data_IF_138295604651
#
_entry.id   IF_138295604651
#
_cell.length_a   1.000
_cell.length_b   1.000
_cell.length_c   1.000
_cell.angle_alpha   90.00
_cell.angle_beta   90.00
_cell.angle_gamma   90.00
#
_symmetry.space_group_name_H-M   'P 1'
#
loop_
_entity.id
_entity.type
_entity.pdbx_description
1 polymer ?
#
# COMPACT_ATOMS: atom_id res chain seq x y z
N UNK A 1 -78.78 -24.86 14.28
CA UNK A 1 -79.32 -24.27 14.77
C UNK A 1 -79.15 -22.90 14.49
N UNK A 2 -79.51 -21.91 13.66
CA UNK A 2 -80.49 -21.13 13.59
C UNK A 2 -79.98 -19.87 14.68
N UNK A 3 -79.58 -18.72 13.71
CA UNK A 3 -80.35 -17.24 13.45
C UNK A 3 -79.84 -16.50 13.09
N UNK A 4 -79.98 -16.04 11.83
CA UNK A 4 -79.90 -14.73 11.09
C UNK A 4 -80.75 -13.77 11.70
N UNK A 5 -80.28 -12.84 11.92
CA UNK A 5 -80.79 -11.15 11.38
C UNK A 5 -79.75 -10.17 10.59
N UNK A 6 -80.50 -9.70 9.59
CA UNK A 6 -80.72 -8.53 8.68
C UNK A 6 -81.00 -7.70 8.88
N UNK A 7 -80.56 -6.62 8.98
CA UNK A 7 -81.12 -4.44 8.38
C UNK A 7 -80.03 -3.81 8.21
N UNK A 8 -80.24 -3.70 6.83
CA UNK A 8 -80.87 -2.26 6.34
C UNK A 8 -80.37 -1.06 6.60
N UNK A 9 -79.63 -0.70 5.70
CA UNK A 9 -79.71 0.97 4.95
C UNK A 9 -79.69 1.89 5.47
N UNK A 10 -78.85 2.75 5.07
CA UNK A 10 -79.30 4.12 4.95
C UNK A 10 -78.25 4.59 4.05
N UNK A 11 -78.53 5.40 2.51
CA UNK A 11 -77.57 6.02 1.92
C UNK A 11 -77.78 7.59 2.46
N UNK A 12 -76.41 8.23 2.76
CA UNK A 12 -76.60 9.59 2.41
C UNK A 12 -75.46 9.94 1.77
N UNK A 13 -75.51 10.47 0.79
CA UNK A 13 -74.71 11.55 -0.35
C UNK A 13 -74.43 12.37 0.18
N UNK A 14 -72.86 12.90 0.59
CA UNK A 14 -72.07 14.16 0.47
C UNK A 14 -70.89 14.40 -0.22
N UNK A 15 -71.42 15.08 -1.46
CA UNK A 15 -70.13 15.71 -2.54
C UNK A 15 -69.77 16.51 -1.32
N UNK A 16 -68.20 15.80 -1.44
CA UNK A 16 -67.20 17.41 -0.85
C UNK A 16 -66.32 16.97 -2.01
N UNK A 17 -65.69 18.22 -2.39
CA UNK A 17 -64.83 19.09 -3.56
C UNK A 17 -63.18 18.77 -2.98
N UNK A 18 -62.79 17.81 -4.46
CA UNK A 18 -61.43 17.50 -4.17
C UNK A 18 -60.45 18.62 -4.47
N UNK A 19 -60.07 19.07 -3.37
CA UNK A 19 -58.38 19.34 -3.44
C UNK A 19 -57.18 18.56 -3.92
N UNK A 20 -56.55 18.85 -5.12
CA UNK A 20 -55.79 17.87 -5.77
C UNK A 20 -54.67 18.44 -4.93
N UNK A 21 -54.07 17.79 -3.94
CA UNK A 21 -52.79 17.70 -3.28
C UNK A 21 -51.48 17.01 -4.66
N UNK A 22 -51.01 17.48 -5.11
CA UNK A 22 -49.99 17.33 -5.72
C UNK A 22 -48.51 16.30 -4.81
N UNK A 23 -48.94 15.50 -5.39
CA UNK A 23 -47.94 14.32 -4.77
C UNK A 23 -46.39 14.53 -5.35
N UNK A 24 -45.92 15.08 -4.06
CA UNK A 24 -44.49 15.09 -4.26
C UNK A 24 -43.91 13.87 -4.66
N UNK A 25 -43.29 13.42 -5.43
CA UNK A 25 -42.11 12.10 -5.77
C UNK A 25 -41.30 12.49 -5.13
N UNK A 26 -40.94 11.46 -4.54
CA UNK A 26 -39.21 11.48 -4.20
C UNK A 26 -38.12 11.47 -5.18
N UNK A 27 -37.59 12.75 -4.93
CA UNK A 27 -36.46 13.18 -5.48
C UNK A 27 -35.40 12.12 -4.91
N UNK A 28 -34.90 11.06 -6.50
CA UNK A 28 -34.10 10.61 -6.23
C UNK A 28 -32.57 11.36 -5.67
N UNK A 29 -31.89 11.05 -4.93
CA UNK A 29 -30.77 11.93 -4.95
C UNK A 29 -29.98 11.86 -6.20
N UNK A 30 -29.56 13.11 -6.49
CA UNK A 30 -28.92 13.08 -8.20
C UNK A 30 -27.24 12.76 -7.33
N UNK A 31 -26.45 11.88 -7.27
CA UNK A 31 -25.49 12.19 -7.63
C UNK A 31 -25.15 12.70 -8.35
N UNK A 32 -24.73 14.03 -7.77
CA UNK A 32 -23.68 15.23 -9.28
C UNK A 32 -21.99 14.47 -8.67
N UNK A 33 -21.53 13.21 -9.43
CA UNK A 33 -20.14 13.19 -9.44
C UNK A 33 -19.72 14.42 -10.84
N UNK A 34 -19.65 15.39 -10.06
CA UNK A 34 -18.76 16.35 -10.40
C UNK A 34 -17.13 15.57 -11.26
N UNK A 35 -17.31 15.57 -12.66
CA UNK A 35 -16.14 15.37 -13.78
C UNK A 35 -15.24 16.05 -13.27
N UNK A 36 -13.99 14.78 -12.88
CA UNK A 36 -12.84 15.40 -12.68
C UNK A 36 -12.61 16.58 -13.89
N UNK A 37 -11.58 17.59 -13.71
CA UNK A 37 -11.06 18.23 -14.63
C UNK A 37 -10.10 17.94 -15.64
N UNK A 38 -10.05 18.27 -16.50
CA UNK A 38 -9.01 17.93 -17.99
C UNK A 38 -7.76 17.67 -18.07
N UNK A 39 -7.75 18.83 -16.99
CA UNK A 39 -5.84 18.51 -15.79
C UNK A 39 -6.11 17.39 -15.45
N UNK A 40 -6.84 17.23 -14.17
CA UNK A 40 -6.90 15.96 -13.68
C UNK A 40 -6.61 15.09 -14.13
N UNK A 41 -8.04 14.76 -15.38
CA UNK A 41 -8.17 13.82 -16.26
C UNK A 41 -6.53 13.32 -16.57
N UNK A 42 -6.14 14.09 -17.07
CA UNK A 42 -4.25 14.19 -17.94
C UNK A 42 -3.97 13.33 -16.88
N UNK A 43 -3.20 13.88 -15.44
CA UNK A 43 -2.77 13.75 -14.23
C UNK A 43 -2.88 12.15 -14.53
N UNK A 44 -4.41 11.92 -13.91
CA UNK A 44 -4.80 10.31 -13.83
C UNK A 44 -4.29 9.47 -15.21
N UNK A 45 -4.41 9.34 -16.31
CA UNK A 45 -4.09 8.81 -17.64
C UNK A 45 -2.30 9.07 -17.64
N UNK A 46 -1.92 9.52 -17.07
CA UNK A 46 -0.12 9.32 -17.33
C UNK A 46 0.10 9.06 -15.83
N UNK A 47 -0.33 9.25 -14.37
CA UNK A 47 -0.41 7.89 -13.41
C UNK A 47 -0.57 6.46 -14.05
N UNK A 48 -1.60 6.15 -14.96
CA UNK A 48 -1.89 4.90 -15.15
C UNK A 48 -1.10 4.29 -16.36
N UNK A 49 -0.49 5.49 -17.43
CA UNK A 49 0.29 4.55 -18.26
C UNK A 49 1.59 4.25 -17.26
N UNK A 50 2.19 5.36 -16.82
CA UNK A 50 3.20 5.60 -15.87
C UNK A 50 2.96 3.95 -14.69
N UNK A 51 2.11 3.62 -14.42
CA UNK A 51 1.82 2.40 -13.52
C UNK A 51 1.62 0.95 -14.35
N UNK A 52 1.68 1.11 -15.93
CA UNK A 52 1.82 -0.20 -16.58
C UNK A 52 2.65 -0.43 -17.01
N UNK A 53 3.98 0.84 -17.39
CA UNK A 53 4.93 0.89 -17.71
C UNK A 53 6.18 0.43 -16.61
N UNK A 54 5.73 0.36 -15.55
CA UNK A 54 6.87 0.14 -14.60
C UNK A 54 6.22 -1.19 -13.99
N UNK A 55 5.48 -2.00 -13.93
CA UNK A 55 5.06 -3.46 -13.55
C UNK A 55 6.13 -4.07 -14.38
N UNK A 56 6.56 -4.97 -13.17
CA UNK A 56 7.92 -6.11 -13.34
C UNK A 56 7.33 -7.29 -13.60
N UNK A 57 7.32 -8.06 -14.60
CA UNK A 57 6.60 -8.85 -14.72
C UNK A 57 7.62 -10.32 -14.01
N UNK A 58 7.16 -11.28 -12.75
CA UNK A 58 8.03 -12.02 -11.95
C UNK A 58 7.46 -13.46 -12.89
N UNK A 59 8.04 -14.18 -13.25
CA UNK A 59 7.79 -15.75 -13.26
C UNK A 59 7.49 -16.41 -12.37
N UNK A 60 6.69 -17.16 -11.63
CA UNK A 60 6.16 -17.69 -10.88
C UNK A 60 7.35 -18.59 -10.66
N UNK A 61 7.25 -19.74 -9.83
CA UNK A 61 8.02 -20.99 -8.96
C UNK A 61 8.43 -21.25 -7.60
N UNK A 62 8.72 -21.94 -7.25
CA UNK A 62 9.37 -22.59 -6.19
C UNK A 62 11.11 -22.25 -5.85
N UNK A 63 10.70 -22.11 -4.25
CA UNK A 63 11.68 -20.99 -3.39
C UNK A 63 11.99 -21.86 -1.74
N UNK A 64 12.97 -21.61 -1.53
CA UNK A 64 13.10 -21.46 -0.20
C UNK A 64 12.93 -20.85 0.61
N UNK A 65 11.50 -20.03 1.36
CA UNK A 65 11.22 -18.59 2.08
C UNK A 65 11.78 -18.79 3.52
N UNK A 66 12.53 -17.63 3.97
CA UNK A 66 13.07 -17.61 4.95
C UNK A 66 14.69 -17.45 5.33
N UNK A 67 14.95 -17.18 6.50
CA UNK A 67 17.04 -16.81 6.90
C UNK A 67 17.62 -18.41 6.39
N UNK A 68 18.01 -18.41 5.29
CA UNK A 68 18.13 -19.31 4.43
C UNK A 68 20.23 -19.39 4.89
N UNK A 69 20.65 -18.78 5.50
CA UNK A 69 22.07 -18.87 6.04
C UNK A 69 22.03 -18.25 7.50
N UNK A 70 21.30 -18.20 7.92
CA UNK A 70 21.38 -17.92 9.29
C UNK A 70 21.91 -16.64 9.80
N UNK A 71 21.98 -15.78 8.77
CA UNK A 71 22.18 -14.25 8.60
C UNK A 71 21.03 -13.02 9.64
N UNK A 72 20.17 -13.34 10.12
CA UNK A 72 19.41 -12.47 10.68
C UNK A 72 19.00 -13.12 11.76
N UNK A 73 19.33 -11.90 12.83
CA UNK A 73 19.24 -12.22 14.40
C UNK A 73 17.70 -12.57 14.87
N UNK A 74 16.70 -12.26 13.85
CA UNK A 74 15.85 -12.67 14.42
C UNK A 74 14.96 -13.61 14.30
N UNK A 75 14.35 -14.43 14.68
CA UNK A 75 13.37 -15.64 14.85
C UNK A 75 12.91 -16.32 13.90
N UNK A 76 11.64 -15.32 13.89
CA UNK A 76 10.25 -15.17 13.03
C UNK A 76 10.67 -14.74 11.25
N UNK A 77 11.77 -15.03 11.26
CA UNK A 77 12.48 -15.74 9.53
C UNK A 77 12.40 -16.90 9.49
N UNK A 78 12.30 -17.82 10.53
CA UNK A 78 12.55 -19.08 10.82
C UNK A 78 11.02 -20.15 10.94
N UNK A 79 11.39 -21.61 10.66
CA UNK A 79 12.74 -22.33 9.64
C UNK A 79 12.18 -21.44 8.31
N UNK A 80 13.74 -22.06 7.50
CA UNK A 80 13.42 -21.84 6.13
C UNK A 80 12.39 -23.01 5.66
N UNK A 81 11.25 -22.75 4.73
CA UNK A 81 10.10 -23.42 4.15
C UNK A 81 9.79 -23.25 2.71
N UNK A 82 9.48 -23.89 2.24
CA UNK A 82 8.90 -24.58 0.48
C UNK A 82 7.88 -23.79 0.47
N UNK A 83 7.94 -22.77 -0.59
CA UNK A 83 7.35 -21.76 -1.16
C UNK A 83 6.88 -21.73 -2.59
N UNK A 84 5.90 -22.14 -3.34
CA UNK A 84 5.71 -22.05 -4.81
C UNK A 84 4.60 -20.88 -4.87
N UNK A 85 4.81 -20.37 -5.80
CA UNK A 85 4.41 -19.04 -6.24
C UNK A 85 3.60 -18.51 -7.78
N UNK A 86 2.51 -18.28 -7.74
CA UNK A 86 2.16 -18.14 -9.38
C UNK A 86 2.82 -16.87 -9.65
N UNK A 87 2.68 -16.64 -11.25
CA UNK A 87 3.34 -15.86 -11.94
C UNK A 87 2.72 -14.29 -11.13
N UNK A 88 3.18 -13.19 -11.55
CA UNK A 88 2.53 -11.83 -10.81
C UNK A 88 3.26 -10.65 -11.41
N UNK A 89 2.89 -9.22 -11.69
CA UNK A 89 3.62 -8.49 -11.96
C UNK A 89 3.65 -7.64 -10.04
N UNK A 90 4.68 -6.81 -9.86
CA UNK A 90 4.97 -5.87 -8.94
C UNK A 90 5.71 -4.56 -9.56
N UNK A 91 5.34 -3.22 -9.45
CA UNK A 91 5.08 -2.53 -9.43
C UNK A 91 7.30 -1.66 -9.02
N UNK A 92 7.72 -1.72 -10.04
CA UNK A 92 9.67 -1.57 -10.19
C UNK A 92 10.15 -0.17 -8.86
N UNK A 93 8.91 0.54 -8.77
CA UNK A 93 8.63 1.87 -7.49
C UNK A 93 7.88 1.77 -6.21
N UNK A 94 8.37 2.48 -5.47
CA UNK A 94 6.88 2.70 -4.41
C UNK A 94 6.57 3.97 -5.08
N UNK A 95 5.45 3.96 -4.33
CA UNK A 95 4.45 5.14 -4.17
C UNK A 95 4.91 6.05 -4.57
N UNK A 96 4.90 7.26 -4.82
CA UNK A 96 5.13 8.40 -4.52
C UNK A 96 4.16 9.27 -4.21
N UNK A 97 4.77 10.18 -3.07
CA UNK A 97 3.39 11.26 -2.68
C UNK A 97 2.98 12.02 -3.98
N UNK A 98 3.64 12.32 -5.24
CA UNK A 98 2.85 12.94 -6.31
C UNK A 98 1.99 11.88 -6.95
N UNK A 99 1.78 10.63 -6.92
CA UNK A 99 1.00 9.72 -7.17
C UNK A 99 0.01 9.86 -6.64
N UNK A 100 0.43 9.71 -5.03
CA UNK A 100 -0.99 9.61 -4.23
C UNK A 100 -1.80 11.08 -3.88
N UNK A 101 -1.49 11.72 -4.43
CA UNK A 101 -1.44 13.48 -4.49
C UNK A 101 -3.14 13.81 -5.64
N UNK A 102 -2.14 13.07 -7.12
CA UNK A 102 -3.59 12.58 -8.28
C UNK A 102 -4.39 11.50 -7.81
N UNK A 103 -4.26 10.06 -6.54
CA UNK A 103 -5.38 9.36 -6.33
C UNK A 103 -6.17 9.98 -5.37
N UNK A 104 -5.73 11.27 -4.36
CA UNK A 104 -6.30 11.55 -3.32
C UNK A 104 -7.30 12.72 -4.38
N UNK A 105 -7.44 13.78 -5.42
CA UNK A 105 -7.91 14.16 -6.09
C UNK A 105 -9.25 13.51 -6.80
N UNK A 106 -7.98 12.31 -7.71
CA UNK A 106 -9.27 11.92 -8.22
C UNK A 106 -10.57 10.87 -7.41
N UNK A 107 -10.32 10.70 -5.93
CA UNK A 107 -11.35 10.11 -5.28
C UNK A 107 -11.82 10.99 -4.06
N UNK A 108 -11.87 12.49 -4.50
CA UNK A 108 -12.03 13.42 -3.59
C UNK A 108 -11.66 13.01 -2.01
N UNK A 109 -10.34 12.44 -1.86
CA UNK A 109 -9.87 11.83 -0.43
C UNK A 109 -8.96 13.17 0.07
N UNK A 110 -8.88 13.55 1.88
CA UNK A 110 -7.52 14.27 1.86
C UNK A 110 -6.71 14.00 1.50
N UNK A 111 -6.00 14.71 1.07
CA UNK A 111 -4.34 14.37 0.59
C UNK A 111 -3.24 13.41 1.90
N UNK A 112 -2.53 12.38 1.65
CA UNK A 112 -2.04 11.55 2.87
C UNK A 112 -1.08 12.72 3.44
N UNK A 113 -1.27 13.20 4.69
CA UNK A 113 -1.01 14.02 5.68
C UNK A 113 0.64 13.52 5.89
N UNK A 114 1.36 14.96 5.25
CA UNK A 114 3.14 14.81 5.74
C UNK A 114 2.79 15.43 7.30
N UNK A 115 3.35 15.22 8.30
CA UNK A 115 3.27 16.05 9.13
C UNK A 115 4.23 17.55 8.66
N UNK A 116 3.24 18.66 8.30
CA UNK A 116 4.56 19.95 7.88
C UNK A 116 4.47 20.84 9.35
N UNK A 117 3.58 20.00 10.72
CA UNK A 117 3.53 20.90 11.92
C UNK A 117 4.73 20.73 12.32
N UNK A 118 5.34 19.33 12.21
CA UNK A 118 6.94 19.18 13.06
C UNK A 118 8.13 19.11 12.13
N UNK A 119 7.81 19.59 10.95
CA UNK A 119 8.82 20.23 10.24
C UNK A 119 10.02 19.29 9.98
N UNK A 120 9.69 18.14 9.92
CA UNK A 120 10.76 17.50 9.88
C UNK A 120 10.66 16.40 8.39
N UNK A 121 9.36 16.14 7.74
CA UNK A 121 9.11 15.51 6.36
C UNK A 121 8.53 16.21 5.76
N UNK A 122 9.03 17.04 5.03
CA UNK A 122 8.54 17.60 3.63
C UNK A 122 7.79 16.57 2.52
N UNK A 123 6.44 16.35 2.46
CA UNK A 123 6.24 15.88 1.17
C UNK A 123 6.42 16.63 0.09
N UNK A 124 7.99 15.50 -0.47
CA UNK A 124 8.74 15.96 -1.19
C UNK A 124 7.64 15.21 -2.70
N UNK A 125 7.49 15.42 -3.85
CA UNK A 125 6.52 14.78 -4.78
C UNK A 125 7.28 13.60 -5.08
N UNK A 126 8.75 13.41 -5.62
CA UNK A 126 9.36 12.01 -5.66
C UNK A 126 9.53 10.98 -4.69
N UNK A 127 9.40 12.07 -3.45
CA UNK A 127 10.06 11.18 -1.87
C UNK A 127 9.18 9.73 -2.09
N UNK A 128 9.12 8.28 -1.97
CA UNK A 128 8.02 7.82 -1.34
C UNK A 128 7.54 7.79 -0.36
N UNK A 129 5.87 7.55 -0.47
CA UNK A 129 4.47 8.21 0.30
C UNK A 129 4.50 7.11 1.87
N UNK A 130 4.83 7.80 2.78
CA UNK A 130 4.01 7.41 3.78
C UNK A 130 2.70 7.45 4.11
N UNK A 131 2.12 6.00 4.35
CA UNK A 131 0.55 6.19 4.07
C UNK A 131 0.48 4.52 5.55
N UNK A 132 -0.94 4.73 5.53
CA UNK A 132 -1.53 3.76 6.47
C UNK A 132 -1.39 2.47 5.90
N UNK A 133 -1.62 0.98 6.21
CA UNK A 133 -1.72 0.09 5.43
C UNK A 133 -2.79 0.20 4.48
N UNK A 134 -4.62 0.97 5.11
CA UNK A 134 -5.65 1.47 4.53
C UNK A 134 -5.57 2.20 3.47
N UNK A 135 -4.82 3.11 3.39
CA UNK A 135 -4.21 4.37 2.04
C UNK A 135 -3.90 3.32 1.26
N UNK A 136 -2.62 2.57 1.78
CA UNK A 136 -1.99 2.08 0.37
C UNK A 136 -2.47 1.01 -0.58
N UNK A 137 -3.54 0.24 0.41
CA UNK A 137 -4.27 -0.57 -0.43
C UNK A 137 -5.74 0.03 -1.16
N UNK A 138 -6.01 0.94 -0.47
CA UNK A 138 -7.10 1.41 -1.22
C UNK A 138 -6.18 2.26 -2.81
N UNK A 139 -5.07 3.14 -2.38
CA UNK A 139 -4.64 3.20 -3.85
C UNK A 139 -4.18 2.19 -4.99
N UNK A 140 -3.84 1.17 -4.28
CA UNK A 140 -3.29 -0.23 -5.31
C UNK A 140 -4.70 -0.41 -5.60
N UNK A 141 -5.74 -0.60 -4.89
CA UNK A 141 -6.86 -1.38 -5.35
C UNK A 141 -7.94 -0.14 -6.26
N UNK A 142 -7.51 1.45 -6.08
CA UNK A 142 -8.04 2.24 -7.43
C UNK A 142 -7.60 2.34 -8.45
N UNK A 143 -6.04 1.52 -8.36
CA UNK A 143 -5.28 1.65 -9.77
C UNK A 143 -5.84 0.46 -10.13
N UNK A 144 -6.22 -0.65 -9.78
CA UNK A 144 -6.61 -1.84 -10.09
C UNK A 144 -8.02 -1.64 -10.89
N UNK A 145 -8.92 -0.60 -10.37
CA UNK A 145 -10.47 -0.34 -10.86
C UNK A 145 -9.99 0.46 -12.39
N UNK A 146 -9.03 1.63 -12.21
CA UNK A 146 -8.87 2.20 -13.60
C UNK A 146 -8.08 1.39 -14.50
N UNK A 147 -7.53 0.70 -14.04
CA UNK A 147 -7.07 -0.72 -15.16
C UNK A 147 -7.82 -1.65 -15.62
N UNK A 148 -8.61 -1.82 -14.98
CA UNK A 148 -9.50 -3.51 -14.99
C UNK A 148 -8.33 -4.21 -14.83
N UNK A 149 -7.42 -4.11 -13.53
CA UNK A 149 -6.43 -5.58 -13.25
C UNK A 149 -6.72 -5.64 -12.22
N UNK A 150 -6.78 -6.92 -11.13
CA UNK A 150 -6.53 -7.37 -9.85
C UNK A 150 -5.42 -6.85 -9.52
N UNK A 151 -5.64 -5.89 -8.46
CA UNK A 151 -3.60 -4.93 -8.13
C UNK A 151 -4.36 -4.61 -6.76
N UNK A 152 -3.52 -5.41 -5.96
CA UNK A 152 -3.39 -4.93 -4.40
C UNK A 152 -2.13 -4.81 -3.47
N UNK A 153 -1.87 -4.85 -2.63
CA UNK A 153 -1.05 -5.10 -2.13
C UNK A 153 0.24 -6.67 -1.91
N UNK A 154 1.69 -6.71 -2.09
CA UNK A 154 2.35 -7.83 -2.74
C UNK A 154 2.05 -8.87 -1.34
N UNK A 155 2.05 -9.91 -1.42
CA UNK A 155 2.00 -11.08 0.04
C UNK A 155 3.62 -10.78 0.18
N UNK A 156 3.75 -11.05 1.31
CA UNK A 156 5.47 -11.23 1.93
C UNK A 156 6.08 -12.20 0.88
N UNK A 157 5.75 -13.58 0.78
CA UNK A 157 5.78 -14.44 -0.31
C UNK A 157 6.64 -13.56 -1.87
N UNK A 158 5.48 -12.98 -1.84
CA UNK A 158 6.31 -12.13 -3.78
C UNK A 158 7.01 -11.59 -2.86
N UNK A 159 7.27 -10.26 -2.46
CA UNK A 159 7.98 -9.36 -1.96
C UNK A 159 9.58 -10.20 -1.82
N UNK A 160 9.27 -11.05 -0.87
CA UNK A 160 10.79 -12.10 -0.84
C UNK A 160 11.35 -12.36 -1.88
N UNK A 161 10.38 -13.11 -2.87
CA UNK A 161 10.65 -13.63 -4.05
C UNK A 161 11.16 -12.70 -4.83
N UNK A 162 10.44 -11.82 -5.51
CA UNK A 162 10.97 -11.09 -6.27
C UNK A 162 12.29 -10.28 -5.53
N UNK A 163 12.18 -9.74 -4.13
CA UNK A 163 13.97 -9.24 -4.06
C UNK A 163 14.82 -10.07 -3.54
N UNK A 164 14.91 -11.52 -3.93
CA UNK A 164 15.97 -12.42 -4.05
C UNK A 164 15.94 -13.10 -5.16
N UNK A 165 15.50 -12.12 -6.40
CA UNK A 165 15.59 -12.65 -7.95
C UNK A 165 15.44 -14.04 -8.08
N UNK A 166 13.71 -14.18 -7.88
CA UNK A 166 13.27 -15.77 -7.94
C UNK A 166 13.53 -16.68 -7.16
N UNK A 167 13.82 -15.99 -5.71
CA UNK A 167 14.20 -16.79 -4.80
C UNK A 167 15.61 -17.45 -4.90
N UNK A 168 16.71 -16.39 -5.25
CA UNK A 168 17.57 -17.18 -4.83
C UNK A 168 18.32 -16.52 -3.71
N UNK A 169 19.61 -17.23 -3.50
CA UNK A 169 20.70 -16.97 -1.92
C UNK A 169 20.90 -15.66 -2.03
N UNK A 170 20.17 -14.33 -2.10
CA UNK A 170 20.44 -13.27 -1.95
C UNK A 170 20.29 -12.82 -0.49
N UNK A 171 21.49 -11.62 -0.15
CA UNK A 171 21.18 -11.00 1.10
C UNK A 171 20.32 -9.64 1.13
N UNK A 172 20.76 -9.00 0.24
CA UNK A 172 20.56 -7.71 -0.28
C UNK A 172 20.08 -7.79 -1.63
N UNK A 173 18.60 -6.85 -1.80
CA UNK A 173 18.23 -6.91 -3.02
C UNK A 173 18.58 -5.82 -4.01
N UNK A 174 19.98 -5.26 -3.97
CA UNK A 174 20.72 -4.48 -4.77
C UNK A 174 21.15 -4.91 -6.17
N UNK A 175 21.62 -3.98 -6.90
CA UNK A 175 22.43 -4.84 -8.22
C UNK A 175 23.50 -5.60 -8.15
N UNK A 176 24.15 -5.60 -6.83
CA UNK A 176 25.23 -6.47 -6.63
C UNK A 176 24.95 -7.37 -5.57
N UNK A 177 24.12 -7.46 -5.09
CA UNK A 177 23.42 -8.29 -3.70
C UNK A 177 24.32 -8.03 -2.48
N UNK A 178 24.84 -6.73 -1.96
CA UNK A 178 25.79 -6.35 -1.06
C UNK A 178 24.95 -4.78 -0.72
N UNK A 179 25.42 -4.56 0.21
CA UNK A 179 25.06 -2.52 0.63
C UNK A 179 26.63 -2.29 0.26
N UNK A 180 26.47 -1.13 -0.62
CA UNK A 180 27.27 -0.44 -0.69
C UNK A 180 26.87 1.39 -1.00
N UNK A 181 27.36 2.20 0.81
CA UNK A 181 26.61 3.39 0.65
C UNK A 181 27.33 4.40 -0.08
N UNK A 182 25.62 5.00 -1.27
CA UNK A 182 26.51 5.91 -1.70
C UNK A 182 26.89 5.21 -3.40
N UNK A 183 26.27 4.22 -3.50
CA UNK A 183 26.59 3.29 -4.95
C UNK A 183 25.38 2.63 -4.96
N UNK A 184 24.52 1.94 -4.25
CA UNK A 184 23.53 1.54 -4.61
C UNK A 184 22.73 1.53 -3.32
N UNK A 185 22.60 2.24 -2.48
CA UNK A 185 22.16 3.36 -1.64
C UNK A 185 22.57 4.25 -1.32
N UNK A 186 21.74 4.97 -0.68
CA UNK A 186 21.57 6.13 -0.03
C UNK A 186 22.71 6.59 1.36
N UNK A 187 24.24 7.63 0.80
CA UNK A 187 24.96 7.82 1.62
C UNK A 187 24.29 8.73 2.29
N UNK A 188 24.62 8.89 4.23
CA UNK A 188 24.32 9.69 4.75
C UNK A 188 24.79 11.43 4.43
N UNK A 189 25.63 11.08 3.95
CA UNK A 189 26.41 12.43 3.33
C UNK A 189 25.22 12.96 1.69
N UNK A 190 25.26 12.03 0.94
CA UNK A 190 23.56 12.32 0.05
C UNK A 190 22.32 12.59 0.75
N UNK A 191 21.89 12.17 1.73
CA UNK A 191 20.79 12.51 2.08
C UNK A 191 20.65 13.68 3.00
N UNK A 192 22.15 14.85 3.40
CA UNK A 192 22.16 15.70 3.60
C UNK A 192 22.47 17.15 2.26
N UNK A 193 22.95 16.30 1.39
CA UNK A 193 22.66 17.36 0.25
C UNK A 193 21.28 17.52 -0.17
N UNK A 194 20.52 16.69 -0.20
CA UNK A 194 18.99 16.41 -0.33
C UNK A 194 18.36 17.39 0.49
N UNK A 195 18.70 17.13 1.83
CA UNK A 195 18.12 18.21 2.80
C UNK A 195 18.38 19.78 2.47
N UNK A 196 19.83 19.81 2.16
CA UNK A 196 20.20 21.24 1.49
C UNK A 196 19.26 21.91 0.45
N UNK A 197 19.25 21.20 -0.53
CA UNK A 197 18.62 21.12 -1.72
C UNK A 197 17.65 21.66 -1.77
N UNK A 198 16.24 21.06 -0.74
CA UNK A 198 15.19 21.04 -0.55
C UNK A 198 14.83 22.11 0.92
N UNK A 199 15.62 22.46 1.49
CA UNK A 199 15.43 23.21 2.72
C UNK A 199 14.72 22.75 3.89
N UNK A 200 14.98 21.59 3.88
CA UNK A 200 14.08 20.71 4.47
C UNK A 200 15.07 20.61 6.25
N UNK A 201 14.56 21.16 7.61
CA UNK A 201 15.38 21.50 8.87
C UNK A 201 15.68 20.22 8.95
N UNK A 202 15.05 18.91 9.04
CA UNK A 202 15.26 17.69 10.09
C UNK A 202 14.89 16.56 9.47
N UNK A 203 14.95 16.28 8.14
CA UNK A 203 14.48 15.12 7.85
C UNK A 203 15.84 15.16 6.42
N UNK A 204 15.32 13.04 6.80
CA UNK A 204 16.28 12.98 5.53
C UNK A 204 15.52 12.21 4.75
N UNK A 205 16.05 12.97 3.27
CA UNK A 205 15.26 13.28 1.89
C UNK A 205 15.82 11.41 1.44
N UNK A 206 15.02 11.02 0.63
CA UNK A 206 15.34 10.11 -0.30
C UNK A 206 13.92 10.00 -1.57
N UNK A 207 14.84 10.55 -2.60
CA UNK A 207 14.13 10.46 -4.27
C UNK A 207 14.02 8.60 -4.39
N UNK A 208 12.62 8.52 -4.95
CA UNK A 208 12.70 6.78 -5.37
C UNK A 208 13.79 6.58 -6.92
N UNK A 209 14.01 5.54 -7.33
CA UNK A 209 14.59 4.97 -8.44
C UNK A 209 16.26 5.77 -8.41
N UNK A 210 16.80 6.45 -7.21
CA UNK A 210 17.86 6.92 -7.92
C UNK A 210 18.97 6.38 -8.17
N UNK A 211 19.21 5.13 -7.38
CA UNK A 211 20.31 4.02 -7.88
C UNK A 211 19.98 2.88 -8.76
N UNK A 212 20.94 1.96 -8.84
CA UNK A 212 20.86 1.09 -9.83
C UNK A 212 19.75 0.18 -9.24
N UNK A 213 18.75 -0.64 -10.14
CA UNK A 213 17.76 -1.63 -9.72
C UNK A 213 18.58 -2.68 -9.24
N UNK A 214 17.67 -3.82 -8.75
CA UNK A 214 17.79 -5.17 -8.54
C UNK A 214 17.85 -5.58 -9.55
N UNK A 215 18.51 -7.38 -9.90
CA UNK A 215 18.72 -8.01 -10.92
C UNK A 215 17.36 -7.84 -11.82
N UNK A 216 15.89 -8.25 -11.02
CA UNK A 216 14.99 -7.87 -11.91
C UNK A 216 14.67 -6.79 -12.40
N UNK A 217 15.40 -5.43 -11.95
CA UNK A 217 14.72 -4.38 -12.08
C UNK A 217 14.23 -3.57 -10.93
N UNK A 218 14.01 -4.23 -9.68
CA UNK A 218 13.27 -3.43 -9.02
C UNK A 218 14.45 -2.53 -7.90
N UNK A 219 13.70 -1.22 -7.78
CA UNK A 219 14.49 -0.34 -7.51
C UNK A 219 14.09 0.08 -5.59
N UNK A 220 14.77 0.35 -4.96
CA UNK A 220 14.74 0.96 -3.62
C UNK A 220 13.68 -0.24 -2.36
N UNK A 221 14.33 -1.57 -2.66
CA UNK A 221 13.81 -2.26 -1.65
C UNK A 221 14.26 -2.89 -0.48
N UNK A 222 15.39 -2.06 -0.27
CA UNK A 222 16.36 -2.23 0.62
C UNK A 222 16.16 -1.04 1.79
N UNK A 223 16.07 0.30 1.34
CA UNK A 223 15.84 1.06 2.02
C UNK A 223 14.25 2.36 1.50
N UNK A 224 14.12 3.52 2.08
CA UNK A 224 13.82 4.54 1.98
C UNK A 224 12.37 4.31 2.54
N UNK A 225 12.15 3.83 3.34
CA UNK A 225 10.57 3.72 4.34
C UNK A 225 10.69 2.19 4.30
N UNK A 226 10.22 1.51 5.59
CA UNK A 226 9.27 0.07 4.91
C UNK A 226 8.37 -0.15 4.02
N UNK A 227 8.02 -0.84 3.42
CA UNK A 227 6.31 -1.69 2.62
C UNK A 227 5.75 -2.23 2.68
N UNK A 228 4.24 -1.90 2.74
CA UNK A 228 3.17 -2.66 3.37
C UNK A 228 2.82 -3.88 2.74
N UNK A 229 2.89 -5.08 3.66
CA UNK A 229 2.21 -6.46 2.88
C UNK A 229 0.92 -6.50 3.52
N UNK A 230 0.66 -7.42 2.42
CA UNK A 230 -1.00 -7.51 2.68
C UNK A 230 -1.70 -9.04 3.95
N UNK A 231 0.18 -9.49 4.21
CA UNK A 231 0.07 -10.23 5.50
C UNK A 231 -0.31 -10.03 6.84
N UNK A 232 -1.14 -10.54 7.27
CA UNK A 232 -1.06 -10.42 8.80
C UNK A 232 0.23 -10.47 9.74
N UNK A 233 0.85 -10.49 10.20
CA UNK A 233 1.69 -10.68 11.29
C UNK A 233 1.63 -11.84 12.60
N UNK A 234 2.20 -12.80 11.95
CA UNK A 234 2.35 -13.96 13.37
C UNK A 234 3.67 -14.37 13.37
N UNK A 235 4.38 -14.45 14.41
CA UNK A 235 5.99 -14.77 14.78
C UNK A 235 6.18 -16.51 14.35
N UNK A 236 5.34 -17.47 14.89
CA UNK A 236 5.32 -18.71 14.49
C UNK A 236 4.53 -18.73 13.04
N UNK A 237 4.24 -18.15 11.78
CA UNK A 237 3.73 -18.64 10.78
C UNK A 237 4.63 -19.41 9.58
N UNK A 238 5.95 -18.97 10.15
CA UNK A 238 6.98 -19.88 9.09
C UNK A 238 6.75 -21.25 9.25
N UNK A 239 6.35 -21.37 10.56
CA UNK A 239 6.64 -23.35 11.08
C UNK A 239 4.80 -23.72 10.21
N UNK A 240 4.40 -23.25 9.73
CA UNK A 240 3.04 -23.77 9.43
C UNK A 240 2.25 -22.79 8.02
N UNK A 241 3.12 -22.37 7.38
CA UNK A 241 2.65 -21.15 5.97
C UNK A 241 2.42 -22.58 5.28
N UNK A 242 1.32 -22.60 4.61
CA UNK A 242 1.45 -23.37 3.47
C UNK A 242 2.18 -23.17 2.02
N UNK A 243 2.18 -24.22 1.51
CA UNK A 243 3.30 -24.05 0.39
C UNK A 243 2.76 -23.26 -0.37
N UNK A 244 1.73 -23.76 -1.28
CA UNK A 244 1.23 -22.46 -2.41
C UNK A 244 0.13 -21.14 -1.86
N UNK A 245 1.17 -20.30 -2.93
CA UNK A 245 0.93 -18.75 -2.56
C UNK A 245 0.31 -18.39 -1.18
N UNK A 246 1.40 -18.18 -0.17
CA UNK A 246 0.93 -18.25 1.13
C UNK A 246 0.48 -16.50 1.18
N UNK A 247 -0.28 -16.03 2.04
CA UNK A 247 -1.10 -14.85 1.99
C UNK A 247 -1.25 -14.59 3.46
N UNK A 248 -0.25 -15.12 4.70
CA UNK A 248 -0.28 -14.69 6.26
C UNK A 248 -1.13 -15.33 6.61
N UNK A 249 -1.52 -15.19 7.95
CA UNK A 249 -2.87 -15.37 8.93
C UNK A 249 -3.60 -14.97 8.49
N UNK A 250 -5.02 -15.66 8.92
CA UNK A 250 -6.74 -15.14 8.08
C UNK A 250 -6.79 -13.51 8.79
N UNK A 251 -6.43 -13.30 10.25
CA UNK A 251 -6.21 -12.15 10.93
C UNK A 251 -5.21 -12.07 12.18
N UNK A 252 -4.91 -11.34 12.80
CA UNK A 252 -4.20 -10.67 13.46
C UNK A 252 -3.92 -8.78 13.92
N UNK A 253 -3.03 -8.70 15.06
CA UNK A 253 -2.95 -7.45 15.73
C UNK A 253 -2.46 -6.29 14.18
N UNK A 254 -1.30 -7.02 13.46
CA UNK A 254 -0.23 -6.01 12.48
C UNK A 254 0.24 -6.14 11.45
N UNK A 255 0.26 -5.77 10.45
CA UNK A 255 1.00 -6.20 9.19
C UNK A 255 2.21 -6.37 8.84
N UNK A 256 2.41 -7.06 8.13
CA UNK A 256 3.41 -7.37 7.69
C UNK A 256 4.46 -5.87 6.83
N UNK A 257 5.89 -6.10 7.72
CA UNK A 257 6.39 -5.06 6.62
C UNK A 257 7.75 -5.95 6.14
N UNK A 258 8.04 -4.93 4.90
CA UNK A 258 9.07 -5.21 4.26
C UNK A 258 10.30 -4.50 4.01
N UNK A 259 11.70 -4.40 3.82
CA UNK A 259 12.61 -3.27 2.93
C UNK A 259 13.00 -2.85 4.27
N UNK A 260 13.60 -1.75 4.71
CA UNK A 260 14.20 -0.85 5.56
C UNK A 260 13.96 0.48 6.13
N UNK A 261 14.45 1.46 6.98
CA UNK A 261 14.25 2.60 7.11
C UNK A 261 15.39 2.75 7.99
N UNK A 262 16.41 3.37 7.13
CA UNK A 262 17.68 4.08 7.86
C UNK A 262 17.30 5.16 9.14
N UNK A 263 17.85 4.51 10.33
CA UNK A 263 17.41 5.19 12.03
C UNK A 263 18.36 6.52 11.55
N UNK A 264 17.42 7.92 11.89
CA UNK A 264 17.82 9.33 11.70
C UNK A 264 19.13 10.08 11.24
N UNK A 265 18.96 9.00 10.24
CA UNK A 265 20.23 9.87 9.24
C UNK A 265 21.75 8.86 9.19
N UNK A 266 21.81 7.40 10.16
CA UNK A 266 22.62 6.58 9.71
C UNK A 266 21.97 5.84 8.69
N UNK A 267 23.69 5.36 7.78
CA UNK A 267 23.49 3.72 7.10
C UNK A 267 22.45 2.75 7.92
N UNK A 268 22.48 1.86 6.86
CA UNK A 268 21.48 0.75 6.90
C UNK A 268 22.80 -0.22 8.19
N UNK A 269 22.23 0.00 9.42
CA UNK A 269 22.86 -1.05 10.29
C UNK A 269 22.81 -2.51 10.31
N UNK A 270 23.79 -3.58 10.64
CA UNK A 270 23.36 -4.62 10.55
C UNK A 270 22.63 -5.53 10.72
N UNK A 271 22.32 -6.41 9.59
CA UNK A 271 20.62 -6.85 9.46
C UNK A 271 19.93 -5.94 9.07
N UNK A 272 19.97 -4.74 8.88
CA UNK A 272 18.92 -4.03 8.54
C UNK A 272 18.90 -4.07 6.83
N UNK A 273 17.62 -3.77 5.99
CA UNK A 273 17.53 -3.87 4.43
C UNK A 273 17.96 -5.66 4.05
N UNK A 274 17.61 -6.78 4.55
CA UNK A 274 18.00 -7.81 4.56
C UNK A 274 16.82 -8.18 3.74
N UNK A 275 17.26 -9.13 2.66
CA UNK A 275 15.67 -9.97 1.64
C UNK A 275 14.73 -10.78 2.65
N UNK A 276 15.12 -11.41 4.14
CA UNK A 276 14.75 -12.28 4.51
C UNK A 276 14.06 -11.57 6.14
N UNK A 277 14.75 -10.52 6.15
CA UNK A 277 14.08 -9.45 7.54
C UNK A 277 12.27 -9.16 7.63
N UNK A 278 11.88 -9.97 8.48
CA UNK A 278 10.73 -9.16 9.17
C UNK A 278 10.39 -8.51 9.64
N UNK A 279 9.39 -7.33 9.73
CA UNK A 279 8.97 -6.43 10.44
C UNK A 279 7.57 -6.13 10.45
N UNK A 280 7.09 -5.54 11.27
CA UNK A 280 6.17 -5.52 11.39
C UNK A 280 5.36 -4.69 12.45
N UNK A 281 4.23 -3.68 12.16
CA UNK A 281 3.12 -2.63 13.01
C UNK A 281 2.01 -2.94 13.11
N UNK A 282 1.00 -2.26 13.93
CA UNK A 282 -0.55 -2.17 13.37
C UNK A 282 -0.75 -1.24 12.22
N UNK A 283 -1.90 -1.68 11.57
CA UNK A 283 -2.33 -1.22 10.63
C UNK A 283 -2.84 -0.02 10.59
N UNK A 284 -2.92 0.43 11.53
CA UNK A 284 -4.24 1.80 12.10
C UNK A 284 -2.96 2.19 13.10
N UNK A 285 -3.18 3.78 13.33
CA UNK A 285 -2.51 4.46 14.43
C UNK A 285 -3.47 3.87 16.12
N UNK A 286 -2.17 3.26 17.15
CA UNK A 286 -2.43 3.29 18.28
C UNK A 286 -3.34 3.94 18.81
N UNK A 287 -4.46 3.25 19.64
CA UNK A 287 -5.26 3.93 20.53
C UNK A 287 -4.62 4.75 21.41
N UNK A 288 -3.45 4.11 21.91
CA UNK A 288 -2.48 5.19 22.89
C UNK A 288 -1.79 5.77 22.75
N UNK A 289 -1.81 6.31 21.15
CA UNK A 289 -1.21 7.62 20.40
C UNK A 289 -0.94 8.75 21.16
N UNK A 290 0.06 9.63 21.56
CA UNK A 290 -0.27 10.51 22.55
C UNK A 290 -1.04 11.68 21.83
N UNK A 291 -2.49 12.24 22.45
CA UNK A 291 -3.28 13.16 22.48
C UNK A 291 -2.56 14.55 21.62
N UNK A 292 -1.72 14.68 22.15
CA UNK A 292 -0.77 15.93 21.67
C UNK A 292 -0.09 15.88 19.89
N UNK A 293 -0.29 14.47 20.20
CA UNK A 293 0.49 13.70 18.48
C UNK A 293 -0.64 13.63 17.38
N UNK A 294 -1.93 13.72 17.41
CA UNK A 294 -2.91 13.31 17.32
C UNK A 294 -3.38 14.39 16.15
N UNK A 295 -3.54 14.23 14.63
CA UNK A 295 -3.65 14.60 13.52
C UNK A 295 -2.25 15.42 13.27
N UNK A 296 -1.11 15.29 13.69
CA UNK A 296 -0.06 16.11 13.68
C UNK A 296 1.11 15.05 13.24
N UNK A 297 0.78 13.88 13.53
CA UNK A 297 1.75 13.07 12.85
C UNK A 297 1.36 11.82 12.42
N UNK A 298 1.29 11.54 11.03
CA UNK A 298 1.14 10.40 10.24
C UNK A 298 2.14 9.15 10.87
N UNK A 299 1.82 8.52 12.17
CA UNK A 299 2.86 7.43 12.46
C UNK A 299 3.06 6.62 11.11
N UNK A 300 2.60 6.69 10.41
CA UNK A 300 2.62 5.54 8.85
C UNK A 300 3.42 6.05 8.27
N UNK A 301 4.26 7.45 8.60
CA UNK A 301 5.49 8.29 7.51
C UNK A 301 6.11 7.64 6.96
N UNK A 302 6.54 6.26 7.49
CA UNK A 302 7.67 5.53 7.73
C UNK A 302 7.43 4.11 6.84
N UNK A 303 6.00 3.94 6.49
CA UNK A 303 5.34 3.13 5.87
C UNK A 303 4.95 3.57 4.47
N UNK A 304 5.66 2.50 3.53
CA UNK A 304 5.26 2.89 2.17
C UNK A 304 4.71 1.57 1.74
N UNK A 305 4.06 1.95 0.10
CA UNK A 305 3.48 0.77 -0.75
C UNK A 305 4.07 0.50 -2.07
N UNK A 306 4.27 -0.84 -2.48
CA UNK A 306 4.26 -0.81 -3.46
C UNK A 306 2.92 -1.63 -4.15
N UNK A 307 2.34 -1.49 -5.26
CA UNK A 307 1.45 -2.44 -5.60
C UNK A 307 1.78 -3.61 -6.40
N UNK A 308 1.11 -4.82 -6.66
CA UNK A 308 1.13 -6.35 -7.29
C UNK A 308 -0.23 -6.24 -8.24
N UNK A 309 0.08 -7.26 -9.21
CA UNK A 309 -0.63 -7.41 -9.86
C UNK A 309 -0.98 -8.89 -10.17
N UNK A 310 -1.81 -9.63 -9.89
CA UNK A 310 -2.11 -10.96 -9.35
C UNK A 310 -2.53 -11.56 -10.51
N UNK A 311 -1.73 -11.75 -11.56
CA UNK A 311 -2.12 -12.78 -12.86
C UNK A 311 -1.15 -13.49 -13.57
N UNK A 312 -1.54 -14.54 -13.93
CA UNK A 312 -0.29 -14.89 -14.56
C UNK A 312 0.30 -14.77 -16.08
N UNK A 313 -0.11 -13.18 -16.72
CA UNK A 313 0.63 -13.24 -17.86
C UNK A 313 1.00 -11.49 -17.58
N UNK A 314 2.26 -11.67 -18.60
CA UNK A 314 2.65 -10.41 -18.68
C UNK A 314 1.32 -8.83 -18.81
N UNK A 315 1.52 -7.98 -18.96
CA UNK A 315 0.98 -6.79 -18.69
C UNK A 315 1.13 -6.37 -20.32
N UNK A 316 0.27 -5.77 -20.94
CA UNK A 316 0.11 -5.59 -22.47
C UNK A 316 0.33 -3.80 -22.36
#
# INVERSE_FOLDING_TARGET
>A
MINQNLALILLSTFALSACAKSANEPQTPSTNQKSASPELQSKIQKLLEKTKNNMIFVEGGTFMMGDFDHYDSKIDSKPVHKVTLDSFSMSAYKATYADLDIYSAATNTPKVVSTESLSSKARYPNSSAGVSWQEGRNYCQWLGKQLKLDIDLPTEAQWEYAARNRGQKIHFPTNTGKIENGVNVWSFEQRIQLRKKYKAPKSLISEVGQYPPSALGFYDLTTDNYEWMLDWYAADYYQHSPEKNPQGPKTGAEKVLRSAKPLDGQTLQMGEGLTVRRSHTHPIQPVDFPERFKGVINPNFDNSVRCVVNQTKKIM
#
